data_IF_537456225690
#
_entry.id   IF_537456225690
#
_cell.length_a   1.000
_cell.length_b   1.000
_cell.length_c   1.000
_cell.angle_alpha   90.00
_cell.angle_beta   90.00
_cell.angle_gamma   90.00
#
_symmetry.space_group_name_H-M   'P 1'
#
loop_
_entity.id
_entity.type
_entity.pdbx_description
1 polymer ?
#
# COMPACT_ATOMS: atom_id res chain seq x y z
N UNK A 1 -23.55 -14.31 5.54
CA UNK A 1 -21.88 -13.99 5.71
C UNK A 1 -21.97 -12.73 4.95
N UNK A 2 -22.60 -11.49 5.15
CA UNK A 2 -22.19 -10.36 4.99
C UNK A 2 -22.23 -8.96 5.98
N UNK A 3 -21.48 -9.47 6.89
CA UNK A 3 -21.22 -7.98 7.85
C UNK A 3 -19.63 -8.17 8.32
N UNK A 4 -19.20 -7.20 8.37
CA UNK A 4 -17.83 -6.96 8.36
C UNK A 4 -16.59 -6.26 7.12
N UNK A 5 -17.45 -5.28 6.43
CA UNK A 5 -17.08 -5.14 5.29
C UNK A 5 -16.64 -3.01 5.67
N UNK A 6 -15.35 -2.81 5.84
CA UNK A 6 -15.40 -1.03 6.08
C UNK A 6 -14.74 -1.25 7.26
N UNK A 7 -14.05 0.09 7.59
CA UNK A 7 -13.72 0.84 8.46
C UNK A 7 -14.63 0.35 9.88
N UNK A 8 -16.15 0.89 9.64
CA UNK A 8 -17.46 0.78 10.66
C UNK A 8 -17.17 -0.37 11.33
N UNK A 9 -17.23 -1.58 10.42
CA UNK A 9 -17.42 -2.82 10.75
C UNK A 9 -15.97 -3.04 11.11
N UNK A 10 -14.80 -2.99 10.85
CA UNK A 10 -13.55 -3.10 11.78
C UNK A 10 -13.37 -2.31 12.73
N UNK A 11 -14.70 -1.28 13.43
CA UNK A 11 -14.38 -0.26 14.67
C UNK A 11 -15.49 -1.54 15.44
N UNK A 12 -16.58 -1.67 14.75
CA UNK A 12 -17.58 -1.87 15.64
C UNK A 12 -16.81 -3.93 16.29
N UNK A 13 -16.44 -4.56 15.18
CA UNK A 13 -15.67 -5.88 15.51
C UNK A 13 -14.86 -5.27 16.90
N UNK A 14 -13.64 -4.71 16.93
CA UNK A 14 -12.39 -4.39 17.88
C UNK A 14 -13.20 -3.71 18.76
N UNK A 15 -14.79 -3.15 19.07
CA UNK A 15 -15.18 -2.86 20.13
C UNK A 15 -16.08 -3.86 21.10
N UNK A 16 -15.98 -5.15 19.48
CA UNK A 16 -16.36 -6.49 20.34
C UNK A 16 -15.81 -7.27 20.68
N UNK A 17 -14.33 -6.62 20.85
CA UNK A 17 -13.28 -7.69 21.46
C UNK A 17 -12.44 -9.35 20.08
N UNK A 18 -14.05 -8.67 18.64
CA UNK A 18 -13.73 -9.57 17.85
C UNK A 18 -12.04 -9.36 16.76
N UNK A 19 -10.88 -9.15 17.45
CA UNK A 19 -9.46 -9.16 16.67
C UNK A 19 -9.61 -9.98 15.67
N UNK A 20 -9.88 -9.41 13.95
CA UNK A 20 -9.65 -10.05 13.09
C UNK A 20 -8.00 -10.10 12.61
N UNK A 21 -7.33 -11.41 11.73
CA UNK A 21 -6.31 -11.21 11.46
C UNK A 21 -5.72 -10.12 10.57
N UNK A 22 -6.56 -9.53 9.52
CA UNK A 22 -6.54 -8.16 9.02
C UNK A 22 -5.56 -7.32 10.47
N UNK A 23 -6.44 -7.14 11.66
CA UNK A 23 -6.31 -5.85 12.27
C UNK A 23 -5.07 -6.26 13.03
N UNK A 24 -4.53 -7.63 13.36
CA UNK A 24 -3.21 -7.75 13.99
C UNK A 24 -1.88 -7.98 12.86
N UNK A 25 -2.23 -7.97 11.44
CA UNK A 25 -1.36 -7.57 10.65
C UNK A 25 -1.12 -6.84 10.98
N UNK A 26 -2.03 -5.38 10.36
CA UNK A 26 -1.85 -3.94 10.36
C UNK A 26 -1.13 -3.59 11.84
N UNK A 27 -1.50 -3.96 12.86
CA UNK A 27 -1.18 -3.40 14.23
C UNK A 27 0.21 -4.06 14.46
N UNK A 28 0.65 -5.21 13.85
CA UNK A 28 1.90 -5.61 13.63
C UNK A 28 2.86 -4.97 12.85
N UNK A 29 2.25 -4.95 11.77
CA UNK A 29 3.37 -4.03 11.14
C UNK A 29 3.21 -2.39 11.18
N UNK A 30 2.33 -1.24 11.95
CA UNK A 30 2.28 -0.52 12.54
C UNK A 30 3.21 -0.26 13.96
N UNK A 31 3.33 -1.56 14.79
CA UNK A 31 4.01 -1.77 15.87
C UNK A 31 5.35 -1.81 15.32
N UNK A 32 5.88 -2.44 14.74
CA UNK A 32 7.52 -2.66 13.98
C UNK A 32 7.73 -1.30 13.16
N UNK A 33 6.77 -0.66 12.27
CA UNK A 33 7.13 0.43 12.26
C UNK A 33 7.71 2.06 13.21
N UNK A 34 6.50 1.42 14.26
CA UNK A 34 6.54 2.37 15.46
C UNK A 34 7.67 2.08 16.05
N UNK A 35 8.51 1.22 15.96
CA UNK A 35 9.55 0.31 17.05
C UNK A 35 11.01 1.34 16.36
N UNK A 36 11.00 0.90 14.87
CA UNK A 36 12.02 1.07 14.08
C UNK A 36 12.17 2.71 13.77
N UNK A 37 11.02 3.19 13.83
CA UNK A 37 10.93 4.61 13.93
C UNK A 37 11.15 5.47 15.82
N UNK A 38 11.27 4.41 16.39
CA UNK A 38 11.82 5.42 17.80
C UNK A 38 13.57 4.54 17.93
N UNK A 39 13.88 3.65 17.25
CA UNK A 39 15.20 2.85 17.69
C UNK A 39 16.08 3.83 16.26
N UNK A 40 15.48 4.48 15.02
CA UNK A 40 16.11 5.88 14.24
C UNK A 40 16.00 7.24 14.60
N UNK A 41 15.17 7.24 15.44
CA UNK A 41 14.66 8.76 15.54
C UNK A 41 16.46 9.54 16.13
N UNK A 42 16.81 10.36 15.64
CA UNK A 42 17.54 11.42 15.99
C UNK A 42 16.96 13.13 16.31
N UNK A 43 16.20 13.02 17.20
CA UNK A 43 15.59 14.21 18.49
C UNK A 43 14.55 13.62 18.90
N UNK A 44 14.42 15.03 20.62
CA UNK A 44 13.09 14.60 21.23
C UNK A 44 12.21 16.05 20.80
N UNK A 45 10.87 15.51 21.05
CA UNK A 45 10.04 16.76 20.84
C UNK A 45 8.64 16.28 19.41
N UNK A 46 7.58 17.53 19.72
CA UNK A 46 6.53 17.18 18.98
C UNK A 46 6.79 17.29 17.55
N UNK A 47 7.56 17.71 16.85
CA UNK A 47 8.21 17.79 15.44
C UNK A 47 8.75 16.43 15.09
N UNK A 48 8.86 15.69 15.80
CA UNK A 48 9.56 14.20 15.55
C UNK A 48 8.42 12.94 15.82
N UNK A 49 7.05 13.61 16.86
CA UNK A 49 5.77 12.69 16.79
C UNK A 49 4.97 13.33 15.39
N UNK A 50 5.15 14.09 15.04
CA UNK A 50 4.54 14.24 13.59
C UNK A 50 5.13 13.49 12.25
N UNK A 51 6.53 13.94 11.97
CA UNK A 51 7.29 12.90 11.36
C UNK A 51 7.10 11.52 11.40
N UNK A 52 7.04 11.11 12.69
CA UNK A 52 6.11 9.95 13.34
C UNK A 52 5.30 9.19 12.56
N UNK A 53 3.91 9.66 12.63
CA UNK A 53 2.77 9.87 12.16
C UNK A 53 2.64 9.68 10.88
N UNK A 54 3.35 10.35 9.69
CA UNK A 54 3.45 10.72 8.44
C UNK A 54 4.29 9.44 8.08
N UNK A 55 4.98 9.17 8.91
CA UNK A 55 5.54 8.04 7.99
C UNK A 55 4.83 6.06 8.47
N UNK A 56 4.39 6.57 9.54
CA UNK A 56 3.54 5.60 9.76
C UNK A 56 2.73 5.35 8.60
N UNK A 57 1.57 6.43 8.77
CA UNK A 57 0.78 5.87 8.13
C UNK A 57 1.10 6.31 6.71
N UNK A 58 2.22 6.72 6.27
CA UNK A 58 2.44 6.59 4.23
C UNK A 58 2.81 5.17 4.40
N UNK A 59 3.89 4.44 5.30
CA UNK A 59 3.78 3.21 4.87
C UNK A 59 2.52 2.10 5.06
N UNK A 60 1.73 2.00 6.42
CA UNK A 60 0.83 1.37 6.75
C UNK A 60 -0.55 1.50 5.61
N UNK A 61 -0.01 3.12 5.07
CA UNK A 61 -1.84 3.05 4.45
C UNK A 61 -1.64 2.69 3.15
N UNK A 62 0.18 2.81 2.48
CA UNK A 62 0.37 2.80 1.05
C UNK A 62 0.50 1.09 1.03
N UNK A 63 1.05 0.43 2.15
CA UNK A 63 0.47 -1.06 2.17
C UNK A 63 -0.40 -1.86 1.76
N UNK A 64 -1.42 -0.57 2.70
CA UNK A 64 -3.21 -1.18 2.26
C UNK A 64 -3.71 -1.11 1.55
N UNK A 65 -3.26 0.32 0.72
CA UNK A 65 -3.59 0.59 -0.84
C UNK A 65 -3.37 -0.16 -2.17
N UNK A 66 -1.60 -0.96 -1.73
CA UNK A 66 -1.54 -1.96 -2.77
C UNK A 66 -1.93 -3.74 -2.85
N UNK A 67 -2.33 -3.86 -1.12
CA UNK A 67 -3.15 -4.78 -1.30
C UNK A 67 -4.78 -4.70 -1.69
N UNK A 68 -5.40 -3.55 -1.80
CA UNK A 68 -6.69 -3.02 -2.21
C UNK A 68 -6.94 -3.25 -3.64
N UNK A 69 -5.47 -3.47 -4.21
CA UNK A 69 -5.32 -3.48 -6.01
C UNK A 69 -5.15 -4.74 -6.20
N UNK A 70 -4.53 -5.74 -5.11
CA UNK A 70 -4.46 -7.17 -5.61
C UNK A 70 -5.53 -8.01 -5.58
N UNK A 71 -6.57 -7.25 -5.91
CA UNK A 71 -8.11 -8.66 -6.35
C UNK A 71 -8.12 -9.09 -7.98
N UNK A 72 -7.02 -8.35 -8.54
CA UNK A 72 -6.97 -8.96 -9.63
C UNK A 72 -5.67 -9.25 -10.18
N UNK A 73 -5.27 -10.36 -11.13
CA UNK A 73 -3.76 -10.86 -11.67
C UNK A 73 -2.59 -9.70 -11.95
N UNK A 74 -2.00 -9.47 -11.84
CA UNK A 74 -0.72 -8.45 -12.00
C UNK A 74 -1.41 -6.57 -11.73
N UNK A 75 -2.35 -6.39 -11.46
CA UNK A 75 -2.80 -5.12 -11.11
C UNK A 75 -2.02 -4.07 -9.69
N UNK A 76 -1.95 -5.18 -9.14
CA UNK A 76 -1.15 -4.82 -8.07
C UNK A 76 0.72 -4.20 -8.43
N UNK A 77 0.93 -5.58 -8.75
CA UNK A 77 2.46 -5.65 -9.69
C UNK A 77 2.45 -4.79 -10.55
N UNK A 78 1.56 -3.88 -11.71
CA UNK A 78 2.23 -2.87 -12.26
C UNK A 78 1.83 -1.67 -12.12
N UNK A 79 0.96 -1.34 -10.68
CA UNK A 79 0.87 -0.27 -10.14
C UNK A 79 2.18 0.05 -9.20
N UNK A 80 2.62 -1.09 -8.62
CA UNK A 80 4.11 -1.12 -7.46
C UNK A 80 5.33 -0.60 -8.20
N UNK A 81 5.09 -1.40 -9.45
CA UNK A 81 6.67 -1.14 -10.70
C UNK A 81 6.60 -0.08 -10.75
N UNK A 82 5.35 0.52 -11.27
CA UNK A 82 5.06 1.98 -12.13
C UNK A 82 6.00 2.96 -11.18
N UNK A 83 4.95 2.99 -9.67
CA UNK A 83 5.76 3.27 -8.74
C UNK A 83 6.68 3.57 -8.31
N UNK A 84 7.02 2.32 -7.94
CA UNK A 84 8.93 2.03 -7.75
C UNK A 84 10.02 2.62 -8.46
N UNK A 85 9.56 2.46 -10.20
CA UNK A 85 10.82 3.32 -11.16
C UNK A 85 10.25 4.71 -11.50
N UNK A 86 9.44 5.30 -10.93
CA UNK A 86 9.08 6.62 -11.14
C UNK A 86 10.16 7.52 -9.61
N UNK A 87 10.25 6.30 -8.86
CA UNK A 87 10.67 7.17 -7.43
C UNK A 87 11.84 6.44 -7.28
N UNK A 88 12.90 5.58 -8.05
CA UNK A 88 13.94 5.06 -8.02
C UNK A 88 15.16 5.68 -7.89
N UNK A 89 14.95 6.69 -8.22
CA UNK A 89 16.29 7.81 -8.22
C UNK A 89 16.51 8.39 -6.82
N UNK A 90 17.62 8.95 -6.88
CA UNK A 90 17.88 10.05 -5.39
C UNK A 90 18.43 8.82 -4.49
N UNK A 91 18.93 9.35 -3.22
CA UNK A 91 19.31 8.81 -1.53
C UNK A 91 18.58 7.14 -1.47
N UNK A 92 17.28 7.78 -1.35
CA UNK A 92 16.49 6.47 -1.17
C UNK A 92 15.85 5.54 -2.03
N UNK A 93 17.03 5.66 -3.52
CA UNK A 93 16.44 4.92 -3.78
C UNK A 93 16.35 3.12 -4.11
N UNK A 94 17.13 3.24 -3.17
CA UNK A 94 17.52 1.72 -2.86
C UNK A 94 16.39 0.45 -2.08
N UNK A 95 15.35 1.81 -1.86
CA UNK A 95 14.39 0.84 -0.61
C UNK A 95 13.49 0.46 -1.46
N UNK A 96 13.36 0.80 -2.84
CA UNK A 96 12.36 0.54 -4.36
C UNK A 96 12.93 -0.50 -5.17
N UNK A 97 14.34 -0.16 -5.08
CA UNK A 97 14.97 -0.84 -5.96
C UNK A 97 15.07 -2.65 -6.42
N UNK A 98 14.94 -3.51 -5.16
CA UNK A 98 15.06 -4.89 -5.02
C UNK A 98 13.47 -5.18 -5.07
N UNK A 99 12.64 -4.77 -4.21
CA UNK A 99 11.22 -4.80 -4.72
C UNK A 99 10.60 -4.64 -5.88
N UNK A 100 11.03 -4.14 -6.85
CA UNK A 100 10.99 -3.38 -8.09
C UNK A 100 11.48 -5.02 -9.08
N UNK A 101 12.65 -4.93 -8.48
CA UNK A 101 12.97 -6.27 -9.44
C UNK A 101 12.54 -7.65 -9.50
N UNK A 102 12.08 -7.54 -7.87
CA UNK A 102 11.21 -8.94 -7.74
C UNK A 102 10.10 -9.20 -7.90
N UNK A 103 9.39 -7.58 -8.25
CA UNK A 103 8.08 -7.74 -8.68
C UNK A 103 8.35 -7.81 -9.86
N UNK A 104 9.04 -7.31 -10.87
CA UNK A 104 9.23 -7.18 -12.11
C UNK A 104 9.35 -8.97 -13.08
N UNK A 105 10.12 -9.32 -11.67
CA UNK A 105 10.49 -10.98 -12.26
C UNK A 105 9.46 -11.87 -12.01
N UNK A 106 8.10 -11.40 -10.82
CA UNK A 106 7.00 -12.48 -11.35
C UNK A 106 6.21 -11.77 -11.75
N UNK A 107 6.07 -10.56 -11.89
CA UNK A 107 4.99 -10.43 -12.99
C UNK A 107 4.36 -11.04 -13.97
N UNK A 108 5.26 -11.80 -14.86
CA UNK A 108 5.01 -12.26 -15.98
C UNK A 108 4.00 -13.47 -15.54
N UNK A 109 4.16 -13.96 -14.61
CA UNK A 109 4.02 -15.56 -13.36
C UNK A 109 1.98 -15.07 -13.80
N UNK A 110 2.86 -13.86 -12.53
CA UNK A 110 1.10 -12.77 -12.59
C UNK A 110 0.35 -12.82 -13.30
N UNK A 111 0.78 -11.93 -14.21
CA UNK A 111 -0.10 -11.66 -15.70
C UNK A 111 -0.67 -13.13 -16.18
N UNK A 112 -0.10 -14.18 -16.02
CA UNK A 112 -0.18 -15.54 -16.68
C UNK A 112 -0.93 -16.44 -15.73
N UNK A 113 -1.75 -15.72 -14.64
CA UNK A 113 -2.72 -16.31 -13.79
C UNK A 113 -1.96 -17.46 -13.10
N UNK A 114 -0.32 -17.55 -12.86
CA UNK A 114 -0.10 -18.54 -12.37
C UNK A 114 0.12 -18.09 -10.75
N UNK A 115 0.69 -16.96 -10.63
CA UNK A 115 0.80 -16.85 -9.14
C UNK A 115 -0.21 -15.89 -8.85
N UNK A 116 -0.15 -15.05 -7.54
CA UNK A 116 -0.42 -13.57 -7.66
C UNK A 116 0.59 -12.72 -6.44
N UNK A 117 0.96 -11.81 -6.66
CA UNK A 117 1.38 -11.21 -5.40
C UNK A 117 1.20 -11.64 -4.15
N UNK A 118 -0.59 -11.52 -3.49
CA UNK A 118 -0.97 -11.90 -2.72
C UNK A 118 -0.60 -10.73 -1.50
N UNK A 119 -1.30 -11.26 -0.24
CA UNK A 119 -1.32 -10.37 1.09
C UNK A 119 0.09 -10.29 1.20
N UNK A 120 0.69 -10.95 1.42
CA UNK A 120 2.30 -10.79 1.81
C UNK A 120 3.05 -9.81 0.66
N UNK A 121 3.06 -10.49 -0.55
CA UNK A 121 3.88 -9.54 -1.56
C UNK A 121 3.25 -8.23 -1.38
N UNK A 122 2.11 -8.25 -1.13
CA UNK A 122 1.64 -7.01 -1.96
C UNK A 122 1.48 -5.54 -0.40
N UNK A 123 1.50 -5.99 0.36
CA UNK A 123 1.47 -5.15 1.67
C UNK A 123 3.41 -5.14 1.87
N UNK A 124 3.98 -6.11 1.69
CA UNK A 124 5.44 -5.63 1.65
C UNK A 124 6.03 -4.84 0.80
N UNK A 125 5.66 -4.95 -0.81
CA UNK A 125 6.39 -4.28 -1.44
C UNK A 125 5.28 -2.62 -1.01
N UNK A 126 4.29 -2.63 -0.91
CA UNK A 126 3.28 -1.93 -0.34
C UNK A 126 4.32 -0.66 0.59
N UNK A 127 4.52 -1.47 1.89
CA UNK A 127 5.38 -0.81 2.81
C UNK A 127 6.64 -0.21 2.60
N UNK A 128 7.27 -0.65 1.26
CA UNK A 128 8.56 -0.21 1.05
C UNK A 128 8.44 1.16 0.10
N UNK A 129 7.68 0.66 -0.51
CA UNK A 129 7.04 2.32 -1.62
C UNK A 129 6.81 3.42 -0.64
N UNK A 130 5.94 3.40 0.26
CA UNK A 130 5.21 3.99 1.63
C UNK A 130 6.60 4.45 2.51
N UNK A 131 7.61 3.88 2.43
CA UNK A 131 8.79 4.21 3.08
C UNK A 131 9.70 5.13 2.34
N UNK A 132 9.58 4.72 0.97
CA UNK A 132 10.38 5.61 0.19
C UNK A 132 9.70 7.05 0.04
N UNK A 133 7.81 7.12 -0.03
CA UNK A 133 7.38 7.98 0.12
C UNK A 133 7.72 9.28 1.59
N UNK A 134 7.87 8.23 2.64
CA UNK A 134 8.25 9.12 3.78
C UNK A 134 9.30 9.89 3.84
N UNK A 135 10.24 9.34 2.85
CA UNK A 135 12.21 9.89 2.67
C UNK A 135 12.02 10.79 1.76
N UNK A 136 10.74 11.55 1.34
CA UNK A 136 10.82 13.04 0.49
C UNK A 136 11.25 13.92 1.57
N UNK A 137 11.93 14.50 1.21
CA UNK A 137 11.86 15.92 2.14
C UNK A 137 10.80 16.79 2.45
N UNK A 138 10.78 17.16 3.33
CA UNK A 138 9.61 18.19 3.74
C UNK A 138 8.10 17.33 4.42
N UNK A 139 7.73 18.42 5.07
CA UNK A 139 5.95 17.57 5.63
C UNK A 139 4.90 17.82 4.57
N UNK A 140 4.84 18.79 3.64
CA UNK A 140 4.03 19.36 3.11
C UNK A 140 3.63 18.49 1.85
N UNK A 141 4.94 17.50 1.20
CA UNK A 141 4.68 16.41 0.42
C UNK A 141 4.52 15.61 1.05
N UNK A 142 4.40 15.19 2.01
CA UNK A 142 4.44 13.93 3.09
C UNK A 142 2.94 13.53 3.10
N UNK A 143 2.27 14.64 3.79
CA UNK A 143 1.08 15.07 4.04
C UNK A 143 0.42 14.66 2.90
N UNK A 144 0.49 15.53 1.95
CA UNK A 144 -0.76 15.42 0.75
C UNK A 144 -0.39 14.38 0.06
N UNK A 145 1.03 13.20 0.27
CA UNK A 145 0.52 12.09 -0.19
C UNK A 145 0.11 11.16 0.41
N UNK A 146 -0.10 11.59 1.91
CA UNK A 146 -0.60 10.89 2.94
C UNK A 146 -2.45 10.71 3.02
N UNK A 147 -2.59 12.39 2.56
CA UNK A 147 -4.04 12.58 2.70
C UNK A 147 -4.74 11.76 0.77
N UNK A 148 -3.88 11.77 -0.30
CA UNK A 148 -4.23 11.19 -1.32
C UNK A 148 -4.42 9.31 -1.03
N UNK A 149 -3.53 9.15 -0.03
CA UNK A 149 -3.59 7.39 0.14
C UNK A 149 -4.83 6.99 0.98
N UNK A 150 -5.22 8.05 1.68
CA UNK A 150 -6.18 7.72 2.79
C UNK A 150 -7.84 8.21 2.06
N UNK A 151 -7.33 8.82 1.19
CA UNK A 151 -8.52 9.57 0.41
C UNK A 151 -9.00 8.44 -0.62
N UNK A 152 -8.05 7.52 -1.33
CA UNK A 152 -8.34 6.57 -1.92
C UNK A 152 -9.11 5.24 -1.32
N UNK A 153 -8.38 5.00 -0.20
CA UNK A 153 -8.74 4.42 0.78
C UNK A 153 -10.01 4.02 1.43
N UNK A 154 -10.24 5.23 1.68
CA UNK A 154 -11.68 5.46 2.20
C UNK A 154 -13.07 5.10 1.04
N UNK A 155 -12.50 5.99 -0.44
CA UNK A 155 -13.33 5.84 -1.37
C UNK A 155 -13.30 4.11 -1.95
N UNK A 156 -12.45 3.55 -1.43
CA UNK A 156 -12.92 1.98 -2.16
C UNK A 156 -13.38 1.51 -1.08
N UNK A 157 -14.09 1.76 0.30
CA UNK A 157 -15.11 1.49 0.98
C UNK A 157 -16.71 1.34 0.51
N UNK A 158 -16.51 2.57 -0.54
CA UNK A 158 -17.69 2.90 -1.03
C UNK A 158 -17.94 2.21 -2.47
N UNK A 159 -16.74 2.41 -3.31
CA UNK A 159 -16.75 1.64 -4.90
C UNK A 159 -15.56 0.95 -4.92
N UNK A 160 -15.46 0.05 -5.31
CA UNK A 160 -14.57 -0.81 -5.35
C UNK A 160 -13.50 -0.10 -6.67
N UNK A 161 -12.15 -0.33 -6.31
CA UNK A 161 -11.24 0.11 -7.21
C UNK A 161 -11.62 -0.72 -8.91
N UNK A 162 -11.82 -2.22 -8.73
CA UNK A 162 -12.12 -2.95 -9.57
C UNK A 162 -13.07 -2.02 -11.37
N UNK A 163 -14.54 -2.04 -10.24
CA UNK A 163 -15.71 -1.23 -10.55
C UNK A 163 -15.54 -0.28 -11.15
N UNK A 164 -14.34 0.91 -10.56
CA UNK A 164 -13.74 2.13 -11.14
C UNK A 164 -13.29 1.70 -12.53
N UNK A 165 -11.99 1.21 -12.37
CA UNK A 165 -11.47 1.05 -13.78
C UNK A 165 -11.80 0.28 -14.41
N UNK A 166 -12.28 -0.73 -14.38
CA UNK A 166 -13.37 -1.38 -15.74
C UNK A 166 -14.56 -0.57 -16.22
N UNK A 167 -15.27 0.82 -15.49
CA UNK A 167 -16.03 1.30 -15.82
C UNK A 167 -15.14 3.00 -16.82
N UNK A 168 -13.79 3.16 -16.68
CA UNK A 168 -12.78 4.12 -17.12
C UNK A 168 -12.31 3.57 -18.72
N UNK A 169 -12.57 3.93 -19.46
CA UNK A 169 -11.49 3.67 -20.71
C UNK A 169 -10.27 4.45 -20.74
N UNK A 170 -9.14 3.87 -20.79
CA UNK A 170 -7.56 3.87 -20.67
C UNK A 170 -7.20 2.85 -19.50
N UNK A 171 -8.23 3.03 -18.11
CA UNK A 171 -7.84 2.63 -17.38
C UNK A 171 -8.02 1.06 -17.59
N UNK A 172 -9.31 0.67 -18.25
CA UNK A 172 -9.56 -0.09 -18.25
C UNK A 172 -8.58 -1.71 -19.08
N UNK A 173 -7.82 -0.71 -20.06
CA UNK A 173 -7.07 -1.33 -21.11
C UNK A 173 -5.82 -1.61 -20.56
N UNK A 174 -5.15 -0.77 -19.50
CA UNK A 174 -4.24 -0.88 -19.14
C UNK A 174 -3.83 -1.48 -18.18
N UNK A 175 -5.15 -2.23 -17.51
CA UNK A 175 -5.36 -3.11 -16.17
C UNK A 175 -5.30 -4.48 -16.67
N UNK A 176 -6.05 -4.52 -18.07
CA UNK A 176 -5.73 -5.27 -19.37
C UNK A 176 -4.42 -5.69 -19.58
N UNK A 177 -3.87 -5.18 -20.00
CA UNK A 177 -2.61 -5.52 -20.92
C UNK A 177 -1.70 -6.62 -19.92
N UNK A 178 -1.29 -7.50 -21.31
CA UNK A 178 -0.50 -8.28 -20.56
C UNK A 178 -1.39 -9.31 -19.72
N UNK A 179 -2.66 -9.43 -19.15
CA UNK A 179 -3.02 -10.26 -19.13
C UNK A 179 -3.53 -11.58 -20.29
N UNK A 180 -4.09 -12.81 -19.39
CA UNK A 180 -5.00 -13.59 -20.61
C UNK A 180 -6.10 -13.25 -21.46
N UNK A 181 -6.77 -13.12 -21.75
CA UNK A 181 -7.93 -12.73 -22.54
C UNK A 181 -8.96 -13.57 -21.88
N UNK A 182 -9.84 -12.63 -21.35
CA UNK A 182 -10.98 -12.92 -20.75
C UNK A 182 -12.24 -13.11 -21.26
#
# INVERSE_FOLDING_TARGET
>A
QARDKGLAGHLAALRAGRVSAGAVKVAGIGAAAAVSAVLTRSGRGPSALVDGVLTTGLVAGTANLVNLLDLRPGRAGKVASLAAAASVGGPAGGLVAGPLGATLAVLPDDLGERVMLGDAGANAVGALLGLRLASIPGRGPRAALLAVVVALTLASERVSFTTVIEATPGLRELDRLGRLPS
#
